data_IF_596624461638
#
_entry.id   IF_596624461638
#
_cell.length_a   1.000
_cell.length_b   1.000
_cell.length_c   1.000
_cell.angle_alpha   90.00
_cell.angle_beta   90.00
_cell.angle_gamma   90.00
#
_symmetry.space_group_name_H-M   'P 1'
#
loop_
_entity.id
_entity.type
_entity.pdbx_description
1 polymer ?
#
# COMPACT_ATOMS: atom_id res chain seq x y z
N UNK A 1 -15.33 8.36 -32.05
CA UNK A 1 -14.10 8.60 -31.87
C UNK A 1 -13.93 8.92 -30.16
N UNK A 2 -13.35 8.43 -29.71
CA UNK A 2 -13.13 7.95 -27.77
C UNK A 2 -12.30 9.39 -27.44
N UNK A 3 -12.80 10.20 -27.07
CA UNK A 3 -11.80 10.86 -26.13
C UNK A 3 -11.00 10.13 -25.57
N UNK A 4 -9.74 10.14 -25.56
CA UNK A 4 -8.72 9.59 -23.58
C UNK A 4 -9.01 10.68 -22.36
N UNK A 5 -9.70 9.73 -21.62
CA UNK A 5 -9.97 10.49 -20.02
C UNK A 5 -9.03 10.74 -19.44
N UNK A 6 -8.49 11.88 -19.15
CA UNK A 6 -7.21 12.31 -18.51
C UNK A 6 -7.07 11.39 -17.49
N UNK A 7 -5.87 11.34 -16.87
CA UNK A 7 -5.64 10.98 -15.78
C UNK A 7 -6.27 11.42 -14.72
N UNK A 8 -7.04 10.13 -13.48
CA UNK A 8 -7.79 10.82 -12.78
C UNK A 8 -6.68 11.63 -11.81
N UNK A 9 -7.00 12.74 -11.04
CA UNK A 9 -6.94 14.11 -10.06
C UNK A 9 -7.29 12.95 -8.78
N UNK A 10 -6.75 12.03 -8.43
CA UNK A 10 -6.98 11.48 -7.44
C UNK A 10 -7.00 12.60 -6.24
N UNK A 11 -8.39 12.25 -5.76
CA UNK A 11 -8.91 13.97 -4.74
C UNK A 11 -8.24 13.59 -3.20
N UNK A 12 -7.46 14.84 -3.16
CA UNK A 12 -6.59 14.99 -1.93
C UNK A 12 -7.26 14.37 -0.91
N UNK A 13 -8.63 14.77 -0.91
CA UNK A 13 -9.22 15.03 0.66
C UNK A 13 -9.65 13.26 0.86
N UNK A 14 -9.83 12.22 0.00
CA UNK A 14 -9.90 11.06 -0.20
C UNK A 14 -9.19 9.72 0.39
N UNK A 15 -7.48 10.42 0.50
CA UNK A 15 -6.42 9.70 1.40
C UNK A 15 -6.98 10.38 2.77
N UNK A 16 -7.20 11.12 3.25
CA UNK A 16 -7.16 11.89 4.82
C UNK A 16 -8.75 11.02 5.08
N UNK A 17 -9.83 10.97 4.11
CA UNK A 17 -10.98 10.23 4.58
C UNK A 17 -10.70 9.17 4.77
N UNK A 18 -10.26 7.79 4.11
CA UNK A 18 -9.67 6.78 4.11
C UNK A 18 -8.79 6.32 5.50
N UNK A 19 -8.12 7.47 6.00
CA UNK A 19 -6.96 7.58 7.30
C UNK A 19 -8.06 7.06 8.22
N UNK A 20 -9.08 8.60 8.24
CA UNK A 20 -9.67 8.67 9.27
C UNK A 20 -10.82 7.16 9.53
N UNK A 21 -11.36 6.63 8.55
CA UNK A 21 -12.00 5.61 8.61
C UNK A 21 -11.13 4.24 9.00
N UNK A 22 -9.86 4.05 9.03
CA UNK A 22 -9.26 3.30 9.44
C UNK A 22 -9.18 3.35 11.05
N UNK A 23 -8.97 4.74 11.53
CA UNK A 23 -8.53 4.94 12.79
C UNK A 23 -9.45 4.93 13.54
N UNK A 24 -11.00 5.41 13.25
CA UNK A 24 -12.19 4.72 13.73
C UNK A 24 -12.28 3.34 14.01
N UNK A 25 -12.14 2.52 12.60
CA UNK A 25 -11.97 0.96 13.01
C UNK A 25 -11.37 0.31 13.75
N UNK A 26 -10.21 0.78 14.16
CA UNK A 26 -9.28 0.32 15.49
C UNK A 26 -9.92 0.90 16.59
N UNK A 27 -10.22 1.89 16.64
CA UNK A 27 -10.70 2.45 17.88
C UNK A 27 -12.00 1.47 18.17
N UNK A 28 -12.57 1.38 17.41
CA UNK A 28 -14.09 0.38 17.93
C UNK A 28 -13.52 -0.77 18.02
N UNK A 29 -12.26 -1.57 17.32
CA UNK A 29 -12.40 -3.08 17.83
C UNK A 29 -11.10 -2.72 18.95
N UNK A 30 -10.55 -1.85 19.20
CA UNK A 30 -10.08 -2.20 20.36
C UNK A 30 -10.79 -1.50 21.52
N UNK A 31 -12.07 -0.60 21.67
CA UNK A 31 -13.02 -0.72 22.62
C UNK A 31 -13.67 -1.97 22.58
N UNK A 32 -13.82 -2.44 21.94
CA UNK A 32 -14.81 -4.21 22.02
C UNK A 32 -13.35 -5.24 22.84
N UNK A 33 -12.27 -5.13 22.19
CA UNK A 33 -11.45 -6.00 22.86
C UNK A 33 -10.73 -5.92 23.99
N UNK A 34 -11.02 -4.57 24.55
CA UNK A 34 -10.50 -4.18 25.97
C UNK A 34 -11.18 -4.90 26.96
N UNK A 35 -12.86 -4.94 26.48
CA UNK A 35 -13.36 -6.22 27.63
C UNK A 35 -12.89 -7.81 27.19
N UNK A 36 -12.22 -8.31 26.49
CA UNK A 36 -11.90 -9.48 26.29
C UNK A 36 -10.18 -10.04 26.08
N UNK A 37 -9.10 -8.95 26.46
CA UNK A 37 -8.01 -9.23 26.67
C UNK A 37 -7.29 -9.18 25.64
N UNK A 38 -6.77 -8.01 24.83
CA UNK A 38 -5.63 -7.66 24.19
C UNK A 38 -4.11 -7.74 24.03
N UNK A 39 -3.49 -8.22 23.78
CA UNK A 39 -1.98 -9.29 24.42
C UNK A 39 -1.14 -7.55 24.60
N UNK A 40 -0.30 -7.10 25.28
CA UNK A 40 0.39 -6.05 25.39
C UNK A 40 1.37 -6.17 24.33
N UNK A 41 1.77 -4.89 24.17
CA UNK A 41 3.03 -5.22 23.04
C UNK A 41 4.28 -5.18 23.29
N UNK A 42 4.90 -6.31 22.82
CA UNK A 42 6.29 -7.08 23.32
C UNK A 42 5.97 -8.26 24.29
N UNK A 43 5.22 -8.20 24.94
CA UNK A 43 4.68 -9.45 25.87
C UNK A 43 4.38 -10.89 25.31
N UNK A 44 4.42 -11.89 25.81
CA UNK A 44 4.34 -13.30 24.92
C UNK A 44 2.69 -13.35 25.72
N UNK A 45 1.93 -13.54 24.51
CA UNK A 45 0.47 -13.56 25.06
C UNK A 45 0.16 -15.08 25.66
N UNK A 46 -0.83 -14.86 26.46
CA UNK A 46 -1.46 -15.96 27.72
C UNK A 46 -2.63 -16.79 26.55
N UNK A 47 -2.85 -17.92 26.91
CA UNK A 47 -4.01 -19.10 26.27
C UNK A 47 -4.86 -18.33 25.46
N UNK A 48 -5.65 -17.50 26.33
CA UNK A 48 -6.82 -16.62 26.01
C UNK A 48 -6.50 -15.69 24.75
N UNK A 49 -5.73 -14.89 24.81
CA UNK A 49 -5.26 -14.04 24.07
C UNK A 49 -4.34 -15.04 22.38
N UNK A 50 -4.18 -15.63 23.14
CA UNK A 50 -3.41 -16.84 21.94
C UNK A 50 -5.37 -17.33 21.29
N UNK A 51 -6.08 -17.36 21.47
CA UNK A 51 -7.23 -18.32 21.13
C UNK A 51 -7.68 -16.91 19.99
N UNK A 52 -7.93 -15.92 20.62
CA UNK A 52 -8.52 -14.27 20.42
C UNK A 52 -7.09 -14.33 18.51
N UNK A 53 -6.00 -14.19 19.34
CA UNK A 53 -5.58 -13.67 17.67
C UNK A 53 -5.38 -14.91 16.39
N UNK A 54 -5.31 -16.43 17.29
CA UNK A 54 -5.91 -17.06 15.75
C UNK A 54 -7.05 -16.92 15.15
N UNK A 55 -7.85 -16.71 16.32
CA UNK A 55 -9.56 -16.80 15.70
C UNK A 55 -9.63 -15.43 14.55
N UNK A 56 -8.66 -14.27 15.07
CA UNK A 56 -8.74 -13.14 14.04
C UNK A 56 -7.86 -13.19 12.73
N UNK A 57 -6.93 -14.22 12.56
CA UNK A 57 -5.99 -14.55 11.70
C UNK A 57 -7.18 -15.47 10.87
N UNK A 58 -7.71 -16.61 11.26
CA UNK A 58 -8.51 -17.42 10.67
C UNK A 58 -9.45 -16.71 9.80
N UNK A 59 -10.35 -15.80 10.48
CA UNK A 59 -10.84 -14.69 9.70
C UNK A 59 -10.94 -14.12 8.43
N UNK A 60 -9.23 -13.04 9.19
CA UNK A 60 -8.74 -12.80 7.88
C UNK A 60 -7.99 -13.63 6.74
N UNK A 61 -7.62 -15.00 6.81
CA UNK A 61 -7.32 -15.82 6.19
C UNK A 61 -8.65 -16.25 4.67
N UNK A 62 -10.01 -16.51 5.58
CA UNK A 62 -10.98 -16.71 4.85
C UNK A 62 -11.56 -15.25 3.89
N UNK A 63 -11.21 -14.07 4.78
CA UNK A 63 -11.93 -13.23 3.70
C UNK A 63 -10.79 -12.61 2.64
N UNK A 64 -9.69 -12.62 2.75
CA UNK A 64 -8.60 -12.68 2.12
C UNK A 64 -8.62 -13.95 0.33
N UNK A 65 -8.98 -15.02 0.69
CA UNK A 65 -9.41 -15.83 -0.09
C UNK A 65 -10.50 -16.07 -1.08
N UNK A 66 -11.20 -15.13 -0.07
CA UNK A 66 -12.83 -15.00 -0.94
C UNK A 66 -12.12 -13.53 -1.39
N UNK A 67 -11.81 -13.07 -1.17
CA UNK A 67 -11.35 -11.41 -2.27
C UNK A 67 -10.93 -12.32 -3.45
N UNK A 68 -9.58 -13.29 -3.78
CA UNK A 68 -9.33 -13.94 -4.95
C UNK A 68 -10.57 -14.49 -5.24
N UNK A 69 -11.38 -15.50 -5.00
CA UNK A 69 -12.18 -15.84 -5.83
C UNK A 69 -13.49 -14.94 -6.11
N UNK A 70 -13.56 -13.67 -5.93
CA UNK A 70 -14.20 -12.97 -6.54
C UNK A 70 -13.62 -12.04 -7.36
N UNK A 71 -12.55 -11.99 -7.32
CA UNK A 71 -11.37 -11.54 -8.41
C UNK A 71 -11.52 -12.13 -9.40
N UNK A 72 -11.35 -13.79 -9.77
CA UNK A 72 -11.38 -14.80 -10.46
C UNK A 72 -12.59 -15.27 -11.22
N UNK A 73 -14.02 -14.52 -10.43
CA UNK A 73 -15.15 -15.08 -10.85
C UNK A 73 -15.46 -13.37 -11.89
N UNK A 74 -14.41 -12.12 -11.59
CA UNK A 74 -15.28 -10.87 -12.17
C UNK A 74 -15.95 -10.36 -11.23
N UNK A 75 -16.36 -10.77 -10.26
CA UNK A 75 -17.50 -10.18 -9.37
C UNK A 75 -17.00 -8.81 -8.22
N UNK A 76 -16.76 -8.15 -9.48
CA UNK A 76 -16.34 -6.98 -8.85
C UNK A 76 -17.14 -6.13 -7.19
N UNK A 77 -18.28 -6.62 -7.57
CA UNK A 77 -19.31 -6.04 -5.78
C UNK A 77 -18.60 -6.82 -4.95
N UNK A 78 -18.68 -8.45 -5.10
CA UNK A 78 -18.15 -9.14 -4.28
C UNK A 78 -16.43 -8.84 -3.51
N UNK A 79 -15.61 -8.39 -4.67
CA UNK A 79 -14.31 -8.05 -4.31
C UNK A 79 -13.98 -6.88 -3.21
N UNK A 80 -14.90 -5.87 -3.58
CA UNK A 80 -15.19 -4.53 -2.77
C UNK A 80 -15.43 -4.76 -1.19
N UNK A 81 -16.41 -5.55 -1.36
CA UNK A 81 -16.66 -6.45 -0.04
C UNK A 81 -15.86 -7.19 0.78
N UNK A 82 -15.18 -8.39 0.12
CA UNK A 82 -14.71 -9.20 1.06
C UNK A 82 -12.92 -8.32 1.10
N UNK A 83 -12.75 -7.15 0.27
CA UNK A 83 -11.97 -6.72 0.71
C UNK A 83 -11.39 -6.12 2.16
N UNK A 84 -13.02 -5.09 2.33
CA UNK A 84 -13.49 -4.48 3.32
C UNK A 84 -13.31 -5.29 4.42
N UNK A 85 -13.78 -6.38 4.70
CA UNK A 85 -13.85 -7.54 5.53
C UNK A 85 -12.59 -7.70 6.07
N UNK A 86 -11.72 -8.16 4.76
CA UNK A 86 -10.30 -9.04 4.87
C UNK A 86 -9.30 -7.24 6.22
N UNK A 87 -9.51 -6.55 5.37
CA UNK A 87 -8.84 -5.47 5.93
C UNK A 87 -9.28 -4.78 7.48
N UNK A 88 -11.01 -5.26 8.08
CA UNK A 88 -11.62 -5.10 8.83
C UNK A 88 -10.91 -6.34 9.79
N UNK A 89 -10.62 -7.60 9.67
CA UNK A 89 -9.94 -8.59 10.69
C UNK A 89 -8.24 -8.65 10.78
N UNK A 90 -7.37 -8.28 9.49
CA UNK A 90 -6.57 -7.19 9.94
C UNK A 90 -6.15 -6.43 10.76
N UNK A 91 -6.91 -5.56 10.72
CA UNK A 91 -7.18 -4.44 11.92
C UNK A 91 -7.86 -5.09 13.12
N UNK A 92 -8.52 -6.26 13.58
CA UNK A 92 -9.07 -7.10 14.46
C UNK A 92 -7.62 -7.98 14.67
N UNK A 93 -6.52 -8.00 14.11
CA UNK A 93 -5.48 -8.67 14.20
C UNK A 93 -4.40 -7.95 15.14
N UNK A 94 -4.34 -6.84 14.43
CA UNK A 94 -3.44 -5.90 14.79
C UNK A 94 -3.88 -5.49 16.35
N UNK A 95 -5.26 -5.10 16.64
CA UNK A 95 -5.79 -4.67 17.80
C UNK A 95 -5.13 -6.33 18.80
N UNK A 96 -5.63 -7.32 18.71
CA UNK A 96 -5.55 -8.82 19.33
C UNK A 96 -4.11 -8.75 19.76
N UNK A 97 -3.00 -8.02 18.90
CA UNK A 97 -1.70 -8.42 18.89
C UNK A 97 -0.88 -7.05 19.55
N UNK A 98 -1.61 -6.18 20.20
CA UNK A 98 -1.26 -4.84 20.20
C UNK A 98 -0.25 -4.21 19.18
N UNK A 99 -0.71 -4.14 18.17
CA UNK A 99 -0.05 -3.11 17.24
C UNK A 99 -0.98 -2.10 17.29
N UNK A 100 0.52 -1.23 16.78
CA UNK A 100 -0.19 0.34 16.52
C UNK A 100 -0.51 0.45 15.29
N UNK A 101 -1.39 1.04 14.70
CA UNK A 101 -1.86 1.49 13.39
C UNK A 101 -0.50 2.26 13.01
N UNK A 102 -0.11 3.05 13.46
CA UNK A 102 0.74 4.56 13.48
C UNK A 102 1.84 3.93 12.84
N UNK A 103 3.06 2.21 13.57
CA UNK A 103 3.84 2.28 12.94
C UNK A 103 3.67 1.29 11.92
N UNK A 104 2.32 0.79 11.48
CA UNK A 104 2.11 0.22 9.91
C UNK A 104 2.03 1.63 8.88
N UNK A 105 1.66 2.39 9.20
CA UNK A 105 1.45 3.70 8.55
C UNK A 105 2.81 3.88 8.32
N UNK A 106 3.91 3.82 8.97
CA UNK A 106 5.12 4.24 9.44
C UNK A 106 6.00 3.89 8.22
N UNK A 107 5.53 2.26 8.21
CA UNK A 107 6.13 1.41 7.50
C UNK A 107 5.55 1.39 6.04
N UNK A 108 4.61 1.85 5.95
CA UNK A 108 3.79 1.40 4.35
C UNK A 108 4.85 2.92 3.76
N UNK A 109 4.38 4.26 4.40
CA UNK A 109 5.26 5.11 3.75
C UNK A 109 6.65 4.82 3.88
N UNK A 110 7.27 4.91 4.67
CA UNK A 110 8.86 4.16 4.49
C UNK A 110 9.13 3.13 3.09
N UNK A 111 8.27 1.75 2.87
CA UNK A 111 8.27 1.37 1.51
C UNK A 111 8.21 2.41 0.25
N UNK A 112 7.02 2.95 0.13
CA UNK A 112 6.67 3.57 -0.64
C UNK A 112 7.87 5.06 -1.06
N UNK A 113 8.07 5.87 0.20
CA UNK A 113 9.61 6.50 -0.55
C UNK A 113 10.42 5.57 -0.70
N UNK A 114 11.15 4.37 -0.27
CA UNK A 114 12.13 3.55 -0.90
C UNK A 114 12.03 3.40 -2.26
N UNK A 115 10.73 2.68 -2.53
CA UNK A 115 10.16 2.19 -3.92
C UNK A 115 10.99 3.46 -5.04
N UNK A 116 10.13 4.55 -4.24
CA UNK A 116 9.96 6.22 -5.41
C UNK A 116 11.69 6.45 -5.80
N UNK A 117 12.31 6.48 -4.71
CA UNK A 117 14.07 6.55 -4.58
C UNK A 117 14.58 5.40 -5.94
N UNK A 118 14.36 4.19 -5.88
CA UNK A 118 14.63 3.65 -6.78
C UNK A 118 14.10 3.69 -7.71
N UNK A 119 13.43 4.13 -7.90
CA UNK A 119 12.75 4.35 -9.45
C UNK A 119 13.17 5.40 -10.09
N UNK A 120 13.41 6.40 -9.65
CA UNK A 120 14.31 7.89 -9.73
C UNK A 120 15.47 7.55 -9.84
N UNK A 121 16.03 6.83 -9.20
CA UNK A 121 17.74 6.00 -9.56
C UNK A 121 17.98 5.01 -10.81
N UNK A 122 17.28 4.27 -11.07
CA UNK A 122 17.18 3.83 -12.41
C UNK A 122 16.68 4.39 -13.60
N UNK A 123 15.40 5.62 -13.62
CA UNK A 123 14.95 6.26 -14.48
C UNK A 123 16.45 7.33 -14.56
N UNK A 124 16.91 8.12 -13.84
CA UNK A 124 18.11 8.61 -13.72
C UNK A 124 19.15 8.03 -14.57
N UNK A 125 19.78 7.40 -14.24
CA UNK A 125 20.53 6.20 -14.94
C UNK A 125 20.47 6.00 -16.36
N UNK A 126 19.40 5.77 -16.74
CA UNK A 126 19.05 5.58 -18.04
C UNK A 126 18.89 6.72 -18.80
N UNK A 127 18.55 7.87 -18.43
CA UNK A 127 18.84 9.14 -18.93
C UNK A 127 20.21 9.52 -19.36
N UNK A 128 20.89 9.57 -18.25
CA UNK A 128 22.27 9.70 -18.15
C UNK A 128 22.94 8.84 -19.37
N UNK A 129 22.66 7.77 -19.75
CA UNK A 129 23.43 7.06 -20.80
C UNK A 129 22.64 6.66 -21.96
N UNK A 130 21.50 7.69 -22.05
CA UNK A 130 21.28 8.51 -23.98
C UNK A 130 22.41 8.76 -24.55
N UNK A 131 22.81 8.50 -25.70
CA UNK A 131 23.92 8.75 -25.88
C UNK A 131 23.73 10.05 -26.62
N UNK A 132 24.75 10.96 -26.24
CA UNK A 132 25.68 11.91 -26.31
C UNK A 132 25.69 11.72 -27.70
N UNK A 133 25.12 11.99 -28.63
CA UNK A 133 25.44 12.68 -30.19
C UNK A 133 26.34 13.41 -29.76
N UNK A 134 28.06 13.19 -29.38
CA UNK A 134 28.78 13.97 -29.62
C UNK A 134 28.82 15.39 -30.70
N UNK A 135 28.18 16.14 -30.79
CA UNK A 135 28.10 17.06 -31.81
C UNK A 135 29.53 17.04 -32.47
N UNK A 136 29.54 16.49 -33.79
CA UNK A 136 30.84 16.27 -34.37
C UNK A 136 31.23 17.77 -34.42
N UNK A 137 32.72 18.02 -34.05
CA UNK A 137 32.58 19.71 -34.54
C UNK A 137 32.83 19.54 -35.95
N UNK A 138 32.02 21.00 -36.20
CA UNK A 138 31.73 21.30 -37.39
C UNK A 138 32.52 21.21 -38.74
N UNK A 139 32.57 20.32 -39.72
CA UNK A 139 33.87 20.36 -40.87
C UNK A 139 33.97 21.64 -41.20
N UNK A 140 35.05 22.29 -41.43
CA UNK A 140 35.60 23.41 -41.69
C UNK A 140 35.73 23.71 -43.14
N UNK A 141 34.80 23.74 -44.15
CA UNK A 141 35.24 23.24 -45.41
C UNK A 141 36.19 24.98 -45.72
N UNK A 142 37.64 24.55 -45.98
CA UNK A 142 38.54 25.93 -46.27
C UNK A 142 38.18 25.98 -47.71
N UNK A 143 37.16 26.86 -48.30
CA UNK A 143 37.09 26.84 -49.44
C UNK A 143 37.58 28.63 -49.91
N UNK A 144 39.38 28.55 -50.13
CA UNK A 144 39.52 29.53 -51.26
C UNK A 144 41.25 29.24 -51.64
N UNK A 145 41.35 28.58 -52.76
CA UNK A 145 41.96 28.88 -53.77
C UNK A 145 43.18 30.39 -53.49
N UNK A 146 44.31 30.52 -54.10
CA UNK A 146 44.51 30.89 -55.44
C UNK A 146 45.67 29.63 -56.04
#
# INVERSE_FOLDING_TARGET
MSHPVPPDRADPDSGLRAGKVMVRLYERLRARAGNDGAAPAGIAPDARELAHIRAAARQFTIHAEQCLLALMTEEHGELVRHSADALSELVRTWVACGVNPEDVWIELDRRTRMGNLLLALNTAERQNTAPVLRRRPWKIRTTKLP
#
